data_IF_048177834348
#
_entry.id   IF_048177834348
#
_cell.length_a   1.000
_cell.length_b   1.000
_cell.length_c   1.000
_cell.angle_alpha   90.00
_cell.angle_beta   90.00
_cell.angle_gamma   90.00
#
_symmetry.space_group_name_H-M   'P 1'
#
loop_
_entity.id
_entity.type
_entity.pdbx_description
1 polymer ?
#
# COMPACT_ATOMS: atom_id res chain seq x y z
N UNK A 1 55.42 -5.48 -1.74
CA UNK A 1 53.50 -5.41 -1.96
C UNK A 1 52.62 -5.93 -0.99
N UNK A 2 52.99 -4.80 0.14
CA UNK A 2 51.49 -5.07 1.03
C UNK A 2 50.80 -5.05 0.72
N UNK A 3 49.52 -6.24 0.41
CA UNK A 3 48.25 -6.67 0.02
C UNK A 3 47.35 -6.52 1.94
N UNK A 4 47.18 -5.18 2.33
CA UNK A 4 46.44 -4.83 3.29
C UNK A 4 45.18 -5.65 3.62
N UNK A 5 45.59 -6.84 4.43
CA UNK A 5 44.43 -7.76 5.44
C UNK A 5 43.64 -6.59 6.19
N UNK A 6 43.05 -5.48 5.33
CA UNK A 6 41.71 -4.67 6.42
C UNK A 6 40.89 -5.82 6.84
N UNK A 7 41.18 -5.94 8.27
CA UNK A 7 40.24 -7.18 9.12
C UNK A 7 38.85 -6.62 8.91
N UNK A 8 37.48 -7.45 8.69
CA UNK A 8 36.87 -7.39 8.11
C UNK A 8 35.71 -6.66 9.41
N UNK A 9 36.28 -6.64 10.86
CA UNK A 9 35.75 -5.80 11.91
C UNK A 9 36.19 -4.20 11.87
N UNK A 10 37.20 -4.12 11.66
CA UNK A 10 37.51 -2.37 11.23
C UNK A 10 36.14 -1.95 10.30
N UNK A 11 36.11 -2.81 9.16
CA UNK A 11 34.50 -2.49 7.91
C UNK A 11 33.09 -2.47 8.81
N UNK A 12 33.12 -3.46 9.74
CA UNK A 12 32.04 -3.30 10.63
C UNK A 12 31.95 -2.26 11.29
N UNK A 13 32.94 -1.74 12.09
CA UNK A 13 33.16 -0.65 12.71
C UNK A 13 33.06 0.72 12.19
N UNK A 14 33.17 0.82 10.76
CA UNK A 14 33.15 1.83 9.62
C UNK A 14 31.89 2.04 9.74
N UNK A 15 31.03 1.29 9.34
CA UNK A 15 29.66 1.27 8.16
C UNK A 15 28.76 1.15 9.56
N UNK A 16 28.88 1.58 10.85
CA UNK A 16 28.16 1.40 12.18
C UNK A 16 28.11 2.76 12.43
N UNK A 17 29.25 3.42 12.55
CA UNK A 17 29.53 4.95 12.56
C UNK A 17 28.66 5.38 11.02
N UNK A 18 29.33 5.35 9.93
CA UNK A 18 28.14 5.59 8.71
C UNK A 18 26.80 5.70 8.81
N UNK A 19 26.97 4.44 9.54
CA UNK A 19 25.00 4.78 9.72
C UNK A 19 24.17 5.61 10.86
N UNK A 20 25.16 5.51 11.86
CA UNK A 20 24.59 6.63 12.90
C UNK A 20 24.82 7.81 12.50
N UNK A 21 25.86 8.25 11.80
CA UNK A 21 25.79 9.89 11.24
C UNK A 21 24.73 10.01 10.31
N UNK A 22 24.16 8.71 9.56
CA UNK A 22 23.24 9.14 8.30
C UNK A 22 21.76 9.36 9.39
N UNK A 23 21.38 8.24 9.70
CA UNK A 23 20.40 8.50 10.85
C UNK A 23 20.03 9.77 11.79
N UNK A 24 21.36 10.36 11.93
CA UNK A 24 21.39 12.29 12.69
C UNK A 24 20.90 12.89 11.62
N UNK A 25 22.16 12.67 10.44
CA UNK A 25 21.89 13.60 9.19
C UNK A 25 20.01 13.73 8.57
N UNK A 26 19.32 12.40 8.73
CA UNK A 26 17.86 12.09 8.14
C UNK A 26 16.70 12.84 8.99
N UNK A 27 17.27 12.42 10.49
CA UNK A 27 16.19 13.45 11.33
C UNK A 27 16.53 14.61 11.71
N UNK A 28 17.96 15.34 11.40
CA UNK A 28 17.92 16.90 10.97
C UNK A 28 17.29 17.55 9.94
N UNK A 29 17.09 17.13 8.90
CA UNK A 29 16.64 17.40 7.48
C UNK A 29 15.64 16.82 6.96
N UNK A 30 14.54 16.58 7.34
CA UNK A 30 13.24 15.67 6.61
C UNK A 30 12.75 16.32 5.16
N UNK A 31 12.94 17.47 5.19
CA UNK A 31 12.82 18.18 3.55
C UNK A 31 13.70 17.84 2.82
N UNK A 32 14.72 17.95 2.90
CA UNK A 32 15.82 17.85 2.17
C UNK A 32 15.90 16.16 1.33
N UNK A 33 15.73 15.22 2.28
CA UNK A 33 15.74 13.59 2.21
C UNK A 33 14.46 13.56 1.23
N UNK A 34 13.25 14.54 1.42
CA UNK A 34 12.27 14.26 0.30
C UNK A 34 12.52 14.70 -0.92
N UNK A 35 13.13 15.82 -1.08
CA UNK A 35 13.91 16.44 -2.68
C UNK A 35 15.30 15.36 -2.91
N UNK A 36 15.69 14.76 -2.46
CA UNK A 36 16.65 13.80 -2.84
C UNK A 36 15.82 12.36 -3.22
N UNK A 37 14.82 12.09 -2.49
CA UNK A 37 14.30 10.74 -2.85
C UNK A 37 13.57 11.23 -3.89
N UNK A 38 12.75 12.35 -4.60
CA UNK A 38 12.20 12.80 -5.65
C UNK A 38 12.86 12.91 -6.48
N UNK A 39 14.54 13.25 -6.57
CA UNK A 39 15.35 13.54 -7.46
C UNK A 39 15.68 12.17 -7.87
N UNK A 40 16.04 10.87 -6.85
CA UNK A 40 16.11 9.80 -7.57
C UNK A 40 15.36 9.08 -8.20
N UNK A 41 14.17 9.43 -7.38
CA UNK A 41 13.10 8.84 -8.59
C UNK A 41 13.04 8.88 -9.55
N UNK A 42 13.13 10.62 -9.70
CA UNK A 42 12.84 11.00 -11.78
C UNK A 42 14.01 10.48 -12.33
N UNK A 43 15.31 10.27 -11.96
CA UNK A 43 16.38 9.98 -12.39
C UNK A 43 16.43 8.55 -12.52
N UNK A 44 15.65 7.78 -11.75
CA UNK A 44 14.89 6.69 -11.95
C UNK A 44 14.19 6.26 -13.43
N UNK A 45 12.94 6.95 -13.20
CA UNK A 45 12.18 7.20 -14.62
C UNK A 45 12.61 7.25 -15.75
N UNK A 46 13.88 8.65 -16.11
CA UNK A 46 14.25 8.56 -16.94
C UNK A 46 15.79 7.62 -17.53
N UNK A 47 16.06 7.00 -16.71
CA UNK A 47 17.29 6.03 -16.59
C UNK A 47 16.38 4.67 -17.29
N UNK A 48 14.96 4.65 -16.59
CA UNK A 48 14.30 3.54 -17.26
C UNK A 48 13.45 3.09 -18.77
N UNK A 49 13.61 4.59 -19.34
CA UNK A 49 13.20 4.66 -20.45
C UNK A 49 14.47 4.34 -21.31
N UNK A 50 16.04 4.59 -20.95
CA UNK A 50 17.12 4.19 -21.05
C UNK A 50 17.47 2.75 -21.60
N UNK A 51 17.29 2.03 -20.32
CA UNK A 51 17.97 0.65 -19.98
C UNK A 51 16.59 -0.47 -20.42
N UNK A 52 15.53 0.11 -21.06
CA UNK A 52 14.65 -0.99 -21.78
C UNK A 52 14.67 -1.95 -22.47
N UNK A 53 16.32 -2.27 -22.36
CA UNK A 53 16.55 -3.76 -23.43
C UNK A 53 16.37 -4.59 -22.13
N UNK A 54 16.40 -4.57 -21.10
CA UNK A 54 16.54 -5.76 -19.88
C UNK A 54 15.46 -5.32 -19.20
N UNK A 55 14.15 -6.11 -19.03
CA UNK A 55 13.25 -6.49 -18.38
C UNK A 55 13.31 -6.30 -16.46
N UNK A 56 14.80 -7.27 -16.08
CA UNK A 56 15.08 -6.95 -14.91
C UNK A 56 15.46 -6.05 -14.70
N UNK A 57 16.09 -5.11 -15.18
CA UNK A 57 17.09 -3.83 -15.05
C UNK A 57 15.90 -2.40 -14.65
N UNK A 58 15.18 -2.69 -15.78
CA UNK A 58 13.32 -1.69 -15.27
C UNK A 58 12.94 -2.27 -14.07
N UNK A 59 12.77 -3.19 -13.48
CA UNK A 59 11.93 -3.64 -12.28
C UNK A 59 12.82 -3.22 -11.26
N UNK A 60 13.88 -3.36 -11.17
CA UNK A 60 15.08 -2.93 -10.33
C UNK A 60 15.08 -1.50 -10.46
N UNK A 61 15.18 -0.73 -11.08
CA UNK A 61 15.27 0.39 -11.37
C UNK A 61 13.77 1.46 -10.65
N UNK A 62 12.61 0.24 -10.77
CA UNK A 62 11.35 0.86 -10.01
C UNK A 62 11.34 0.31 -8.76
N UNK A 63 11.77 -0.75 -8.45
CA UNK A 63 11.75 -0.87 -7.07
C UNK A 63 12.66 -0.39 -5.74
N UNK A 64 13.66 -0.40 -6.25
CA UNK A 64 14.98 0.55 -5.71
C UNK A 64 15.05 1.71 -4.78
N UNK A 65 14.04 3.27 -5.49
CA UNK A 65 13.87 3.74 -5.04
C UNK A 65 12.75 3.97 -3.76
N UNK A 66 11.53 3.29 -3.94
CA UNK A 66 10.56 2.77 -3.56
C UNK A 66 10.84 2.33 -2.15
N UNK A 67 12.31 1.31 -1.72
CA UNK A 67 12.52 0.44 -0.68
C UNK A 67 13.55 2.22 0.01
N UNK A 68 14.31 2.65 -0.75
CA UNK A 68 14.78 3.38 -0.44
C UNK A 68 14.15 4.42 0.40
N UNK A 69 12.82 5.02 0.23
CA UNK A 69 11.87 5.54 0.57
C UNK A 69 11.33 5.18 1.79
N UNK A 70 11.19 4.03 1.89
CA UNK A 70 10.65 3.07 2.71
C UNK A 70 11.86 2.62 4.00
N UNK A 71 12.41 2.90 3.90
CA UNK A 71 13.65 2.88 5.18
C UNK A 71 14.02 4.36 5.12
N UNK A 72 13.99 5.40 4.81
CA UNK A 72 14.31 6.36 5.19
C UNK A 72 12.68 6.91 5.88
N UNK A 73 11.87 6.74 6.03
CA UNK A 73 10.52 6.94 6.33
C UNK A 73 10.54 6.27 7.74
N UNK A 74 10.87 4.92 7.73
CA UNK A 74 11.55 3.72 9.14
C UNK A 74 12.33 4.68 10.07
N UNK A 75 13.67 5.21 9.43
CA UNK A 75 14.77 5.86 10.58
C UNK A 75 13.89 7.02 10.86
N UNK A 76 13.31 8.33 10.13
CA UNK A 76 12.70 9.36 10.07
C UNK A 76 11.32 8.56 11.95
N UNK A 77 10.63 7.84 11.53
CA UNK A 77 9.63 7.77 12.42
C UNK A 77 10.34 6.94 13.93
N UNK A 78 11.71 6.41 13.46
CA UNK A 78 12.23 5.39 15.13
C UNK A 78 13.21 7.01 15.53
N UNK A 79 13.11 8.22 14.85
CA UNK A 79 14.22 9.32 15.65
C UNK A 79 13.01 9.98 15.82
N UNK A 80 11.68 10.22 16.22
CA UNK A 80 10.76 10.48 16.65
C UNK A 80 10.06 10.29 17.33
N UNK A 81 9.81 8.68 17.67
CA UNK A 81 9.06 8.12 18.68
C UNK A 81 10.32 7.17 19.17
N UNK A 82 10.79 7.72 19.98
CA UNK A 82 12.14 7.02 20.50
C UNK A 82 11.52 6.00 22.08
N UNK A 83 10.15 6.64 22.77
CA UNK A 83 9.29 6.36 23.82
C UNK A 83 8.44 5.09 23.36
N UNK A 84 8.33 4.72 21.75
CA UNK A 84 7.51 4.19 21.69
C UNK A 84 7.73 2.26 21.37
N UNK A 85 7.60 1.55 23.25
CA UNK A 85 7.96 0.16 23.34
C UNK A 85 7.92 -0.57 22.37
N UNK A 86 9.37 -1.13 21.65
CA UNK A 86 9.39 -2.06 20.78
C UNK A 86 8.30 -2.32 19.21
N UNK A 87 8.87 -1.90 18.09
CA UNK A 87 8.17 -1.72 16.99
C UNK A 87 7.27 -3.37 17.24
N UNK A 88 5.71 -2.70 17.29
CA UNK A 88 4.93 -3.98 17.38
C UNK A 88 4.77 -4.49 16.16
N UNK A 89 4.58 -6.08 17.22
CA UNK A 89 4.45 -6.95 15.75
C UNK A 89 3.62 -6.76 14.60
N UNK A 90 2.82 -5.86 14.74
CA UNK A 90 1.54 -5.17 14.08
C UNK A 90 2.14 -4.37 13.19
N UNK A 91 3.48 -3.91 13.42
CA UNK A 91 4.09 -2.54 12.59
C UNK A 91 4.91 -3.74 11.71
N UNK A 92 6.16 -4.05 12.48
CA UNK A 92 6.98 -5.21 11.80
C UNK A 92 6.26 -5.78 9.76
N UNK A 93 5.35 -6.49 10.31
CA UNK A 93 4.52 -7.34 9.19
C UNK A 93 4.03 -6.25 8.14
N UNK A 94 3.33 -5.44 8.79
CA UNK A 94 3.37 -4.29 7.97
C UNK A 94 4.51 -3.53 7.03
N UNK A 95 5.86 -3.54 7.75
CA UNK A 95 6.89 -3.39 7.14
C UNK A 95 7.41 -4.28 5.99
N UNK A 96 7.28 -5.34 6.51
CA UNK A 96 7.60 -6.46 5.47
C UNK A 96 6.58 -6.45 4.06
N UNK A 97 5.40 -6.72 5.12
CA UNK A 97 3.93 -6.72 3.57
C UNK A 97 4.45 -5.50 2.36
N UNK A 98 4.70 -4.02 2.75
CA UNK A 98 5.34 -3.55 1.84
C UNK A 98 6.95 -3.12 1.33
N UNK A 99 7.77 -4.27 1.45
CA UNK A 99 9.20 -4.61 1.20
C UNK A 99 8.74 -5.74 0.50
N UNK A 100 7.69 -6.42 0.35
CA UNK A 100 7.33 -7.86 -0.79
C UNK A 100 6.17 -7.12 -1.67
N UNK A 101 5.99 -6.38 -1.45
CA UNK A 101 4.28 -5.12 -2.11
C UNK A 101 5.68 -4.48 -3.32
N UNK A 102 6.90 -4.11 -3.05
CA UNK A 102 7.70 -2.96 -3.67
C UNK A 102 8.53 -4.52 -4.42
N UNK A 103 8.81 -5.57 -3.91
CA UNK A 103 10.20 -6.44 -4.63
C UNK A 103 9.41 -8.04 -5.47
N UNK A 104 8.15 -7.81 -5.45
CA UNK A 104 7.34 -8.85 -5.90
C UNK A 104 7.46 -9.36 -7.43
N UNK A 105 7.42 -8.21 -8.60
CA UNK A 105 7.58 -7.93 -9.80
C UNK A 105 8.98 -8.17 -10.45
N UNK A 106 9.88 -7.83 -9.09
CA UNK A 106 11.31 -8.23 -9.58
C UNK A 106 11.73 -9.44 -9.30
N UNK A 107 10.69 -10.03 -8.14
CA UNK A 107 10.79 -11.71 -7.94
C UNK A 107 10.72 -12.57 -9.49
N UNK A 108 9.54 -12.01 -9.92
CA UNK A 108 8.74 -12.75 -10.81
C UNK A 108 9.64 -12.65 -12.14
N UNK A 109 10.20 -11.26 -12.31
CA UNK A 109 10.82 -11.50 -13.68
C UNK A 109 12.41 -12.16 -13.63
N UNK A 110 13.06 -12.09 -12.61
CA UNK A 110 13.86 -12.53 -12.10
C UNK A 110 13.58 -14.48 -11.86
N UNK A 111 13.03 -14.50 -11.33
CA UNK A 111 12.65 -16.43 -11.83
C UNK A 111 12.00 -16.74 -12.94
N UNK A 112 11.55 -15.86 -13.66
CA UNK A 112 11.34 -16.19 -14.96
C UNK A 112 12.13 -16.37 -15.63
N UNK A 113 13.57 -15.70 -15.34
CA UNK A 113 14.94 -15.77 -16.11
C UNK A 113 15.93 -16.73 -15.96
N UNK A 114 15.68 -17.19 -14.45
CA UNK A 114 16.55 -18.15 -13.82
C UNK A 114 15.96 -19.48 -13.61
N UNK A 115 14.63 -19.55 -13.81
CA UNK A 115 13.70 -20.89 -13.79
C UNK A 115 12.57 -21.34 -14.75
N UNK A 116 12.58 -20.51 -16.01
CA UNK A 116 12.12 -20.65 -16.60
C UNK A 116 10.19 -20.28 -16.46
N UNK A 117 9.22 -21.04 -16.78
CA UNK A 117 8.20 -20.42 -16.84
C UNK A 117 7.43 -21.41 -15.22
N UNK A 118 7.86 -22.58 -14.95
CA UNK A 118 7.43 -23.78 -13.36
C UNK A 118 8.07 -22.79 -12.70
N UNK A 119 9.73 -22.21 -12.66
CA UNK A 119 9.77 -21.41 -11.25
C UNK A 119 8.98 -20.03 -10.80
N UNK A 120 9.11 -19.44 -12.34
CA UNK A 120 8.21 -18.10 -12.34
C UNK A 120 6.38 -18.57 -11.19
N UNK A 121 5.90 -19.32 -11.73
CA UNK A 121 4.76 -19.82 -11.26
C UNK A 121 5.17 -19.93 -9.67
N UNK A 122 5.92 -21.00 -9.32
CA UNK A 122 6.34 -21.10 -7.60
C UNK A 122 6.71 -20.40 -7.42
N UNK A 123 7.41 -18.94 -7.45
CA UNK A 123 7.65 -17.73 -6.86
C UNK A 123 6.09 -17.21 -6.49
N UNK A 124 5.53 -16.71 -7.79
CA UNK A 124 4.19 -15.82 -7.46
C UNK A 124 3.34 -17.07 -6.46
N UNK A 125 3.11 -18.17 -6.50
CA UNK A 125 2.93 -18.79 -5.60
C UNK A 125 3.16 -18.86 -4.20
N UNK A 126 4.43 -18.73 -3.70
CA UNK A 126 5.19 -18.39 -2.55
C UNK A 126 5.15 -17.17 -1.98
N UNK A 127 5.01 -16.00 -3.12
CA UNK A 127 4.95 -14.88 -2.00
C UNK A 127 3.62 -14.50 -2.27
N UNK A 128 2.23 -14.77 -2.73
CA UNK A 128 0.88 -14.85 -2.40
C UNK A 128 0.86 -15.63 -1.12
N UNK A 129 0.96 -16.49 -0.84
CA UNK A 129 0.65 -17.66 0.18
C UNK A 129 1.87 -16.63 1.28
N UNK A 130 2.53 -16.09 1.33
CA UNK A 130 3.49 -15.38 2.13
C UNK A 130 2.50 -13.56 2.58
N UNK A 131 2.24 -13.08 1.66
CA UNK A 131 1.13 -12.13 2.00
C UNK A 131 -0.14 -12.38 2.22
N UNK A 132 -0.93 -13.43 2.07
CA UNK A 132 -2.18 -14.06 1.88
C UNK A 132 -1.72 -14.04 3.83
N UNK A 133 -1.03 -14.83 4.17
CA UNK A 133 -0.91 -15.24 5.31
C UNK A 133 0.06 -14.31 6.63
N UNK A 134 0.85 -13.19 6.15
CA UNK A 134 0.32 -11.85 7.09
C UNK A 134 -0.55 -11.24 6.97
N UNK A 135 -1.64 -10.67 6.25
CA UNK A 135 -2.51 -10.06 6.09
C UNK A 135 -3.68 -11.10 6.59
N UNK A 136 -3.85 -12.20 7.22
CA UNK A 136 -4.56 -13.16 7.73
C UNK A 136 -4.35 -12.75 9.30
N UNK A 137 -3.39 -12.74 9.48
CA UNK A 137 -2.55 -12.35 10.97
C UNK A 137 -2.64 -10.77 11.17
N UNK A 138 -2.65 -10.14 10.59
CA UNK A 138 -3.17 -8.75 10.62
C UNK A 138 -4.72 -8.67 11.22
N UNK A 139 -5.66 -9.29 10.56
CA UNK A 139 -6.88 -9.28 10.22
C UNK A 139 -7.23 -10.40 11.66
N UNK A 140 -6.73 -11.14 11.79
CA UNK A 140 -7.35 -12.24 12.89
C UNK A 140 -6.64 -11.70 14.33
N UNK A 141 -4.97 -11.22 14.43
CA UNK A 141 -4.62 -11.13 15.62
C UNK A 141 -4.53 -9.45 16.23
N UNK A 142 -4.59 -8.50 15.32
CA UNK A 142 -4.48 -7.34 15.68
C UNK A 142 -6.20 -6.49 15.10
N UNK A 143 -7.18 -7.61 15.01
CA UNK A 143 -8.32 -6.88 14.66
C UNK A 143 -8.61 -5.47 13.37
N UNK A 144 -7.62 -5.62 12.48
CA UNK A 144 -7.97 -4.60 11.53
C UNK A 144 -9.00 -4.62 10.22
N UNK A 145 -10.05 -3.81 10.55
CA UNK A 145 -11.09 -3.88 9.89
C UNK A 145 -11.27 -3.89 8.41
N UNK A 146 -10.00 -3.52 7.64
CA UNK A 146 -9.81 -3.17 6.55
C UNK A 146 -8.39 -2.97 6.30
N UNK A 147 -7.53 -3.96 5.70
CA UNK A 147 -6.25 -4.01 5.26
C UNK A 147 -6.19 -3.23 4.09
N UNK A 148 -4.91 -1.98 4.83
CA UNK A 148 -5.06 -0.96 3.43
C UNK A 148 -3.36 -1.46 2.01
N UNK A 149 -3.63 -1.64 0.98
CA UNK A 149 -2.38 -1.48 -0.05
C UNK A 149 -1.70 -0.16 -0.49
N UNK A 150 -0.97 0.02 -0.17
CA UNK A 150 0.32 -0.68 0.67
C UNK A 150 -0.14 -0.45 2.18
N UNK A 151 0.47 -1.36 2.90
CA UNK A 151 0.33 -1.55 4.02
C UNK A 151 0.53 -0.64 4.96
N UNK A 152 1.93 0.19 4.63
CA UNK A 152 2.11 1.28 5.12
C UNK A 152 2.42 2.63 4.12
N UNK A 153 0.79 3.44 4.13
CA UNK A 153 0.93 4.55 3.27
C UNK A 153 2.32 5.71 3.75
N UNK A 154 3.19 5.90 2.32
CA UNK A 154 4.10 6.97 2.49
C UNK A 154 3.93 8.04 3.29
N UNK A 155 5.04 8.03 4.07
CA UNK A 155 4.93 8.96 5.41
C UNK A 155 4.50 10.88 4.82
N UNK A 156 3.50 11.28 4.90
CA UNK A 156 3.10 12.48 4.51
C UNK A 156 3.94 13.66 5.66
N UNK A 157 5.25 14.25 5.47
CA UNK A 157 6.20 14.50 5.85
C UNK A 157 5.72 15.90 6.39
N UNK A 158 4.21 16.63 5.48
CA UNK A 158 4.60 18.25 5.98
C UNK A 158 3.06 17.56 7.00
N UNK A 159 2.25 16.78 7.32
CA UNK A 159 1.29 16.54 8.00
C UNK A 159 2.30 16.59 9.04
N UNK A 160 3.16 15.68 9.10
CA UNK A 160 4.12 15.90 10.92
C UNK A 160 4.78 16.90 11.28
N UNK A 161 4.78 18.11 10.35
CA UNK A 161 5.65 19.08 10.66
C UNK A 161 4.48 20.05 11.49
N UNK A 162 3.14 20.24 11.24
CA UNK A 162 2.50 20.97 12.02
C UNK A 162 1.33 19.49 12.87
N UNK A 163 2.12 18.98 13.35
CA UNK A 163 1.86 18.32 14.56
C UNK A 163 3.14 18.67 15.70
N UNK A 164 4.27 19.46 14.97
CA UNK A 164 5.27 19.48 15.54
C UNK A 164 4.94 20.87 16.36
N UNK A 165 4.71 21.77 15.34
CA UNK A 165 4.18 23.14 16.22
C UNK A 165 3.06 22.86 16.53
N UNK A 166 1.84 22.12 16.61
CA UNK A 166 0.99 21.91 17.40
C UNK A 166 1.46 21.10 18.62
N UNK A 167 2.55 21.50 19.80
CA UNK A 167 2.82 20.65 21.14
C UNK A 167 1.57 20.80 21.85
N UNK A 168 0.56 21.55 21.54
CA UNK A 168 -1.04 21.31 22.26
C UNK A 168 -1.92 20.62 21.12
N UNK A 169 -1.90 19.41 21.06
CA UNK A 169 -3.31 19.48 20.80
C UNK A 169 -4.23 20.03 21.39
N UNK A 170 -5.12 21.10 20.87
CA UNK A 170 -5.94 21.58 20.87
C UNK A 170 -7.09 20.97 21.58
N UNK A 171 -7.03 22.01 23.39
CA UNK A 171 -8.05 21.30 24.04
C UNK A 171 -9.33 21.37 23.45
N UNK A 172 -10.18 20.30 23.70
CA UNK A 172 -11.10 20.40 23.23
C UNK A 172 -11.99 21.30 24.48
N UNK A 173 -11.53 21.37 25.45
CA UNK A 173 -11.70 22.48 26.10
C UNK A 173 -10.69 23.29 27.18
N UNK A 174 -10.99 24.22 27.17
CA UNK A 174 -10.45 25.39 28.53
C UNK A 174 -11.10 25.53 29.65
N UNK A 175 -10.26 25.42 31.05
CA UNK A 175 -11.33 25.73 31.87
C UNK A 175 -11.19 26.92 32.35
N UNK A 176 -12.34 28.34 32.92
CA UNK A 176 -12.02 29.46 33.50
C UNK A 176 -11.42 29.25 34.95
N UNK A 177 -10.08 30.28 35.00
CA UNK A 177 -9.47 30.50 35.92
C UNK A 177 -10.41 30.98 37.15
N UNK A 178 -11.31 31.59 37.10
CA UNK A 178 -12.28 32.28 37.98
C UNK A 178 -13.60 31.26 38.96
N UNK A 179 -13.99 30.44 38.00
CA UNK A 179 -14.93 29.75 38.07
C UNK A 179 -14.78 28.33 37.76
N UNK A 180 -14.07 27.64 37.58
CA UNK A 180 -13.24 26.21 36.98
C UNK A 180 -14.48 25.46 36.33
N UNK A 181 -15.11 26.08 35.68
CA UNK A 181 -16.39 26.09 34.50
C UNK A 181 -15.45 25.48 33.34
N UNK A 182 -15.53 24.50 32.52
CA UNK A 182 -14.93 24.65 31.15
C UNK A 182 -15.46 24.26 30.15
N UNK A 183 -15.01 24.78 28.91
CA UNK A 183 -16.17 25.51 27.95
C UNK A 183 -15.30 25.09 26.81
N UNK A 184 -15.99 24.63 25.67
CA UNK A 184 -15.17 24.29 24.43
C UNK A 184 -14.93 25.28 23.79
N UNK A 185 -13.58 24.64 22.94
CA UNK A 185 -13.20 25.74 22.36
C UNK A 185 -13.74 25.71 20.46
N UNK A 186 -13.52 26.80 19.80
CA UNK A 186 -14.48 27.49 18.90
C UNK A 186 -14.03 26.35 17.68
N UNK A 187 -12.60 25.89 17.76
CA UNK A 187 -11.93 25.32 16.98
C UNK A 187 -12.56 23.64 16.88
N UNK A 188 -13.15 23.30 18.18
CA UNK A 188 -13.54 21.43 18.43
C UNK A 188 -14.96 21.56 17.94
N UNK A 189 -15.68 22.63 17.49
CA UNK A 189 -17.18 22.83 16.99
C UNK A 189 -17.45 21.42 15.91
N UNK A 190 -17.43 20.33 15.50
CA UNK A 190 -18.20 19.50 14.79
C UNK A 190 -19.18 20.12 13.94
N UNK A 191 -19.29 19.93 12.84
CA UNK A 191 -20.77 20.45 12.47
C UNK A 191 -21.91 19.46 12.85
N UNK A 192 -22.10 18.89 14.05
CA UNK A 192 -23.02 18.59 14.60
C UNK A 192 -23.92 19.17 15.17
N UNK A 193 -25.36 19.04 15.23
CA UNK A 193 -26.49 19.66 16.21
C UNK A 193 -25.84 20.14 17.63
N UNK A 194 -25.92 20.83 18.43
CA UNK A 194 -25.44 21.65 19.70
C UNK A 194 -26.15 20.99 20.43
N UNK A 195 -24.72 19.56 20.95
CA UNK A 195 -25.21 18.93 21.81
C UNK A 195 -24.39 20.10 23.60
N UNK A 196 -25.27 20.06 24.54
CA UNK A 196 -25.26 21.13 25.20
C UNK A 196 -24.36 20.33 26.56
N UNK A 197 -23.37 19.20 26.66
CA UNK A 197 -22.95 18.46 27.25
C UNK A 197 -21.52 18.62 27.50
N UNK A 198 -20.69 18.73 28.43
CA UNK A 198 -19.64 19.26 28.68
C UNK A 198 -18.57 18.07 27.64
N UNK A 199 -17.36 18.15 26.95
CA UNK A 199 -16.55 17.46 26.76
C UNK A 199 -15.63 16.55 27.72
N UNK A 200 -16.23 15.24 28.15
CA UNK A 200 -14.89 14.69 29.14
C UNK A 200 -14.29 14.11 28.95
N UNK A 201 -12.76 15.15 29.42
CA UNK A 201 -11.55 14.15 29.58
C UNK A 201 -11.33 12.66 29.64
N UNK A 202 -11.39 12.40 28.60
CA UNK A 202 -10.79 10.77 28.50
C UNK A 202 -11.60 9.99 28.35
N UNK A 203 -11.31 8.70 27.43
CA UNK A 203 -12.12 7.29 27.77
C UNK A 203 -13.73 7.31 27.57
N UNK A 204 -14.08 6.16 26.57
CA UNK A 204 -15.18 5.63 26.20
C UNK A 204 -16.56 6.52 26.18
N UNK A 205 -16.81 6.96 24.51
CA UNK A 205 -18.14 6.76 24.37
C UNK A 205 -19.24 5.51 24.16
N UNK A 206 -19.73 5.92 25.12
CA UNK A 206 -20.59 4.94 25.54
C UNK A 206 -22.11 5.24 24.88
N UNK A 207 -22.13 4.04 23.76
CA UNK A 207 -22.93 3.25 23.87
C UNK A 207 -24.68 3.72 24.43
N UNK A 208 -25.69 3.88 23.22
CA UNK A 208 -26.98 3.82 22.96
C UNK A 208 -27.24 1.92 22.74
N UNK A 209 -26.52 1.46 23.59
CA UNK A 209 -26.96 0.01 23.20
C UNK A 209 -28.32 -0.44 24.17
N UNK A 210 -29.09 -1.20 23.43
CA UNK A 210 -29.85 -2.36 23.61
C UNK A 210 -30.36 -3.20 22.76
N UNK A 211 -30.74 -2.72 21.76
CA UNK A 211 -31.40 -3.15 20.67
C UNK A 211 -30.53 -3.48 19.64
N UNK A 212 -29.38 -2.75 19.36
CA UNK A 212 -28.15 -2.34 17.98
C UNK A 212 -27.11 -3.67 18.58
N UNK A 213 -27.08 -4.27 19.48
CA UNK A 213 -25.85 -4.97 19.35
C UNK A 213 -25.61 -6.31 18.71
N UNK A 214 -26.82 -6.75 18.35
CA UNK A 214 -26.55 -8.46 17.72
C UNK A 214 -26.56 -7.64 16.73
N UNK A 215 -27.38 -6.68 15.32
CA UNK A 215 -27.47 -6.05 14.34
C UNK A 215 -25.47 -5.54 14.27
N UNK A 216 -24.94 -4.85 14.85
CA UNK A 216 -23.85 -4.45 14.90
C UNK A 216 -22.80 -5.57 15.20
N UNK A 217 -23.48 -6.75 15.48
CA UNK A 217 -22.28 -7.87 16.38
C UNK A 217 -21.99 -8.72 14.80
N UNK A 218 -23.35 -8.68 14.02
CA UNK A 218 -23.45 -9.36 12.85
C UNK A 218 -23.06 -8.61 11.50
N UNK A 219 -22.92 -7.07 11.50
CA UNK A 219 -22.87 -6.82 10.67
C UNK A 219 -20.98 -7.14 10.80
N UNK A 220 -20.65 -6.73 12.08
CA UNK A 220 -18.46 -7.16 11.98
C UNK A 220 -18.42 -8.37 11.51
N UNK A 221 -19.35 -9.37 12.21
CA UNK A 221 -19.12 -10.74 11.57
C UNK A 221 -18.82 -10.89 9.70
N UNK A 222 -19.98 -10.29 9.16
CA UNK A 222 -19.90 -10.00 7.69
C UNK A 222 -18.82 -9.12 7.73
N UNK A 223 -18.34 -8.27 7.99
CA UNK A 223 -17.16 -7.34 7.46
C UNK A 223 -16.14 -8.42 7.49
N UNK A 224 -15.67 -8.97 8.53
CA UNK A 224 -14.39 -9.82 8.75
C UNK A 224 -14.71 -11.02 7.75
N UNK A 225 -15.81 -11.47 7.11
CA UNK A 225 -16.04 -12.06 6.07
C UNK A 225 -15.85 -11.90 5.19
N UNK A 226 -16.07 -10.68 4.32
CA UNK A 226 -15.65 -9.77 3.24
C UNK A 226 -14.16 -9.08 3.18
N UNK A 227 -13.48 -9.35 4.36
CA UNK A 227 -12.32 -8.69 4.51
C UNK A 227 -11.39 -10.26 4.24
N UNK A 228 -11.97 -11.10 4.67
CA UNK A 228 -11.05 -12.89 4.57
C UNK A 228 -10.89 -13.08 3.09
N UNK A 229 -12.71 -13.34 2.88
CA UNK A 229 -12.26 -13.48 1.50
C UNK A 229 -11.56 -12.55 0.34
N UNK A 230 -11.63 -11.17 0.17
CA UNK A 230 -10.66 -10.49 -0.23
C UNK A 230 -8.85 -10.77 -0.07
N UNK A 231 -8.75 -10.76 1.30
CA UNK A 231 -7.22 -11.54 1.44
C UNK A 231 -6.78 -12.60 0.74
N UNK A 232 -7.64 -14.06 0.71
CA UNK A 232 -8.01 -15.04 0.40
C UNK A 232 -7.84 -15.05 -1.26
N UNK A 233 -8.46 -14.61 -1.66
CA UNK A 233 -8.92 -14.40 -3.48
C UNK A 233 -7.61 -14.55 -4.45
N UNK A 234 -6.30 -14.06 -4.08
CA UNK A 234 -5.17 -14.23 -4.96
C UNK A 234 -4.75 -16.08 -4.70
N UNK A 235 -5.07 -16.66 -3.30
CA UNK A 235 -4.80 -17.86 -3.83
C UNK A 235 -6.07 -18.33 -4.24
N UNK A 236 -7.30 -18.44 -4.08
CA UNK A 236 -8.24 -18.89 -4.67
C UNK A 236 -8.17 -18.58 -6.48
N UNK A 237 -7.58 -17.51 -6.77
CA UNK A 237 -7.36 -17.59 -8.30
C UNK A 237 -6.07 -18.26 -9.09
N UNK A 238 -5.35 -18.26 -7.97
CA UNK A 238 -3.77 -19.50 -8.38
C UNK A 238 -4.47 -20.63 -8.48
N UNK A 239 -5.13 -20.74 -7.10
CA UNK A 239 -5.19 -22.63 -7.33
C UNK A 239 -6.50 -22.77 -8.67
N UNK A 240 -7.47 -21.84 -8.92
CA UNK A 240 -8.19 -22.41 -9.99
C UNK A 240 -7.62 -22.19 -10.93
N UNK A 241 -6.93 -21.23 -11.31
CA UNK A 241 -5.61 -21.35 -12.56
C UNK A 241 -4.67 -22.54 -12.83
N UNK A 242 -4.28 -23.48 -11.36
CA UNK A 242 -3.43 -24.39 -11.66
C UNK A 242 -4.58 -25.25 -11.61
N UNK A 243 -5.41 -25.45 -11.85
CA UNK A 243 -6.65 -27.08 -12.53
C UNK A 243 -7.24 -26.35 -13.93
N UNK A 244 -7.70 -25.25 -13.91
CA UNK A 244 -8.26 -24.95 -14.72
C UNK A 244 -7.34 -24.58 -16.42
N UNK A 245 -5.99 -23.67 -15.87
CA UNK A 245 -5.08 -23.39 -17.08
C UNK A 245 -5.51 -21.40 -17.53
N UNK A 246 -4.87 -20.88 -17.92
CA UNK A 246 -4.88 -19.07 -18.41
C UNK A 246 -5.73 -19.39 -19.03
N UNK A 247 -6.01 -19.59 -19.85
CA UNK A 247 -7.08 -19.39 -20.75
C UNK A 247 -8.50 -19.32 -20.60
N UNK A 248 -8.69 -19.98 -19.39
CA UNK A 248 -10.09 -20.35 -19.38
C UNK A 248 -10.66 -19.15 -18.21
N UNK A 249 -12.46 -19.03 -18.30
CA UNK A 249 -12.81 -18.11 -17.57
C UNK A 249 -13.14 -17.84 -16.47
N UNK A 250 -13.19 -19.31 -15.72
CA UNK A 250 -13.44 -19.27 -14.23
C UNK A 250 -12.37 -18.64 -13.23
N UNK A 251 -10.86 -18.63 -13.97
CA UNK A 251 -10.48 -17.55 -12.23
C UNK A 251 -10.25 -16.37 -12.74
N UNK A 252 -10.97 -15.73 -13.81
CA UNK A 252 -11.29 -14.64 -13.79
C UNK A 252 -12.51 -14.18 -13.29
N UNK A 253 -13.52 -15.10 -13.70
CA UNK A 253 -14.87 -14.68 -12.96
C UNK A 253 -15.07 -14.91 -11.45
N UNK A 254 -14.06 -15.82 -10.89
CA UNK A 254 -14.45 -16.68 -9.25
C UNK A 254 -13.66 -15.00 -8.84
N UNK A 255 -12.64 -14.39 -9.34
CA UNK A 255 -11.73 -13.65 -9.10
C UNK A 255 -13.31 -12.09 -8.51
N UNK A 256 -13.91 -12.26 -10.04
CA UNK A 256 -14.25 -11.13 -10.66
C UNK A 256 -15.69 -10.81 -9.21
N UNK A 257 -15.97 -12.06 -9.17
CA UNK A 257 -17.58 -12.29 -8.61
C UNK A 257 -16.59 -12.25 -6.67
N UNK A 258 -15.72 -12.32 -6.29
CA UNK A 258 -15.06 -12.45 -4.75
C UNK A 258 -15.09 -11.05 -4.94
N UNK A 259 -14.60 -10.07 -5.88
CA UNK A 259 -14.14 -8.77 -5.40
C UNK A 259 -15.97 -7.87 -5.14
N UNK A 260 -16.76 -8.51 -6.41
CA UNK A 260 -18.06 -7.88 -6.42
C UNK A 260 -18.97 -8.32 -4.80
N UNK A 261 -18.86 -9.63 -4.30
CA UNK A 261 -19.25 -9.81 -2.89
C UNK A 261 -18.65 -9.15 -1.88
N UNK A 262 -17.09 -8.91 -2.02
CA UNK A 262 -16.57 -8.45 -0.91
C UNK A 262 -17.20 -6.87 -0.73
N UNK A 263 -16.85 -6.26 -1.65
CA UNK A 263 -17.50 -4.60 -1.86
C UNK A 263 -19.25 -4.29 -1.95
N UNK A 264 -19.90 -5.14 -2.33
CA UNK A 264 -21.05 -4.91 -1.63
C UNK A 264 -21.97 -5.44 -0.75
N UNK A 265 -21.15 -6.03 0.63
CA UNK A 265 -21.05 -5.91 1.88
C UNK A 265 -19.93 -4.93 2.53
N UNK A 266 -19.08 -4.59 2.41
CA UNK A 266 -18.53 -3.35 2.35
C UNK A 266 -19.67 -1.93 2.27
N UNK A 267 -20.31 -2.18 1.29
CA UNK A 267 -21.33 -0.94 0.84
C UNK A 267 -22.43 -1.11 1.80
N UNK A 268 -22.60 -1.91 2.76
CA UNK A 268 -23.88 -1.81 3.84
C UNK A 268 -23.49 -1.25 5.13
N UNK A 269 -22.01 -0.66 5.59
CA UNK A 269 -21.80 -0.37 6.38
C UNK A 269 -21.92 1.38 6.25
N UNK A 270 -22.85 2.10 7.20
CA UNK A 270 -22.89 3.10 7.37
C UNK A 270 -21.71 4.00 7.55
N UNK A 271 -20.82 3.56 8.72
CA UNK A 271 -20.04 4.20 9.79
C UNK A 271 -18.31 3.88 9.14
N UNK A 272 -18.06 4.35 7.42
CA UNK A 272 -16.68 4.18 7.21
C UNK A 272 -15.74 5.44 7.63
N UNK A 273 -14.64 5.47 8.16
CA UNK A 273 -13.38 6.21 8.23
C UNK A 273 -13.09 7.25 6.84
N UNK A 274 -12.42 8.10 6.51
CA UNK A 274 -12.25 8.89 5.40
C UNK A 274 -11.26 7.52 4.65
N UNK A 275 -9.87 7.19 4.94
CA UNK A 275 -8.76 6.10 5.03
C UNK A 275 -10.10 4.80 4.69
N UNK A 276 -10.61 4.53 5.00
CA UNK A 276 -11.74 2.95 4.50
C UNK A 276 -11.95 3.48 3.50
N UNK A 277 -13.01 4.66 3.21
CA UNK A 277 -13.42 5.11 2.03
C UNK A 277 -12.65 5.23 0.94
N UNK A 278 -11.36 6.10 1.17
CA UNK A 278 -10.50 5.60 -0.13
C UNK A 278 -9.61 4.29 0.01
N UNK A 279 -9.45 3.48 0.49
CA UNK A 279 -9.31 2.25 0.18
C UNK A 279 -10.08 1.59 -0.53
N UNK A 280 -11.76 2.06 -0.12
CA UNK A 280 -12.71 1.31 -1.09
C UNK A 280 -12.75 1.49 -2.78
N UNK A 281 -12.46 3.17 -3.00
CA UNK A 281 -12.34 3.94 -3.67
C UNK A 281 -11.45 3.22 -4.56
N UNK A 282 -10.48 2.36 -4.24
CA UNK A 282 -8.95 1.81 -4.64
C UNK A 282 -9.44 0.29 -5.19
N UNK A 283 -10.40 0.16 -4.73
CA UNK A 283 -10.61 -1.48 -4.63
C UNK A 283 -11.48 -1.52 -5.72
N UNK A 284 -12.72 -0.04 -5.93
CA UNK A 284 -13.57 -0.12 -7.03
C UNK A 284 -13.14 0.30 -8.20
N UNK A 285 -12.33 0.90 -8.39
CA UNK A 285 -10.97 1.24 -9.74
C UNK A 285 -10.53 0.29 -9.99
N UNK A 286 -10.12 -0.80 -9.15
CA UNK A 286 -9.52 -1.88 -9.52
C UNK A 286 -10.74 -2.71 -10.15
N UNK A 287 -11.31 -2.64 -10.31
CA UNK A 287 -13.06 -4.05 -11.46
C UNK A 287 -12.72 -3.59 -12.28
N UNK A 288 -11.96 -1.97 -12.86
CA UNK A 288 -11.76 -1.30 -13.97
C UNK A 288 -10.38 -2.56 -15.05
N UNK A 289 -9.74 -2.80 -13.83
CA UNK A 289 -8.80 -3.37 -14.45
C UNK A 289 -8.92 -5.04 -14.85
N UNK A 290 -10.19 -5.39 -14.00
CA UNK A 290 -10.76 -7.03 -15.71
C UNK A 290 -10.83 -6.99 -16.54
N UNK A 291 -11.14 -5.68 -17.19
CA UNK A 291 -10.74 -5.39 -18.65
C UNK A 291 -9.32 -5.52 -19.40
N UNK A 292 -8.87 -5.60 -18.46
CA UNK A 292 -7.04 -5.39 -18.54
C UNK A 292 -6.32 -6.89 -18.28
N UNK A 293 -7.21 -7.86 -18.02
CA UNK A 293 -6.91 -8.85 -17.52
C UNK A 293 -6.91 -10.10 -18.43
N UNK A 294 -6.41 -11.01 -18.80
CA UNK A 294 -6.59 -12.10 -19.90
C UNK A 294 -7.76 -13.40 -18.62
N UNK A 295 -8.51 -13.77 -19.42
CA UNK A 295 -9.07 -13.99 -20.90
C UNK A 295 -9.64 -13.01 -21.17
N UNK A 296 -10.53 -11.82 -20.50
CA UNK A 296 -11.31 -10.80 -20.72
C UNK A 296 -10.10 -9.73 -22.07
N UNK A 297 -8.98 -9.25 -21.86
CA UNK A 297 -8.46 -9.14 -22.34
C UNK A 297 -8.07 -9.63 -23.92
N UNK A 298 -7.64 -10.71 -23.81
CA UNK A 298 -7.28 -11.41 -24.94
C UNK A 298 -8.03 -11.73 -25.74
N UNK A 299 -9.38 -11.74 -25.58
CA UNK A 299 -10.72 -11.91 -26.54
C UNK A 299 -11.67 -11.22 -26.88
N UNK A 300 -11.46 -10.05 -26.10
CA UNK A 300 -12.53 -8.69 -26.22
C UNK A 300 -11.98 -7.44 -26.45
N UNK A 301 -10.73 -6.96 -25.26
CA UNK A 301 -10.82 -5.18 -25.21
C UNK A 301 -8.97 -5.43 -25.73
N UNK A 302 -8.57 -6.48 -25.97
CA UNK A 302 -7.12 -6.21 -27.05
C UNK A 302 -7.56 -5.47 -28.30
N UNK A 303 -7.68 -5.96 -28.89
CA UNK A 303 -7.82 -4.87 -30.46
C UNK A 303 -8.66 -3.77 -30.28
N UNK A 304 -9.49 -3.64 -29.09
CA UNK A 304 -10.50 -2.15 -29.15
C UNK A 304 -8.88 -1.11 -28.70
N UNK A 305 -7.94 -1.65 -27.80
CA UNK A 305 -7.36 -0.84 -26.94
C UNK A 305 -6.54 -0.41 -27.36
N UNK A 306 -6.23 -1.22 -28.60
CA UNK A 306 -4.79 -0.85 -29.26
C UNK A 306 -5.24 0.18 -30.35
N UNK A 307 -6.62 0.16 -30.64
CA UNK A 307 -7.12 1.00 -31.63
C UNK A 307 -7.36 2.47 -31.00
N UNK A 308 -7.89 2.36 -29.85
CA UNK A 308 -8.43 3.34 -28.80
C UNK A 308 -6.96 4.03 -29.22
N UNK A 309 -5.59 3.52 -28.71
CA UNK A 309 -4.73 4.21 -28.36
C UNK A 309 -3.95 4.42 -29.59
N UNK A 310 -4.00 4.08 -30.73
CA UNK A 310 -3.52 4.61 -32.26
C UNK A 310 -4.56 5.64 -32.58
N UNK A 311 -5.53 5.27 -32.34
CA UNK A 311 -6.57 6.62 -32.71
C UNK A 311 -6.51 8.29 -31.87
N UNK A 312 -6.03 7.94 -30.38
CA UNK A 312 -5.48 9.16 -29.57
C UNK A 312 -4.23 9.60 -30.03
N UNK A 313 -3.21 8.91 -30.53
CA UNK A 313 -1.78 9.20 -30.81
C UNK A 313 -1.75 9.68 -32.13
N UNK A 314 -3.00 9.63 -32.57
CA UNK A 314 -3.29 10.58 -34.35
C UNK A 314 -4.19 11.72 -34.16
N UNK A 315 -4.67 11.65 -33.52
CA UNK A 315 -5.87 12.90 -33.30
C UNK A 315 -5.27 13.77 -32.54
N UNK A 316 -3.92 14.14 -31.35
CA UNK A 316 -3.61 14.68 -30.44
C UNK A 316 -1.96 14.73 -30.80
N UNK A 317 -1.03 15.70 -31.07
CA UNK A 317 0.41 15.51 -31.59
C UNK A 317 1.11 15.26 -29.79
N UNK A 318 0.31 15.81 -28.78
CA UNK A 318 0.93 15.69 -27.68
C UNK A 318 0.90 13.95 -26.94
N UNK A 319 -0.22 13.61 -27.11
CA UNK A 319 -0.70 12.34 -26.67
C UNK A 319 -0.18 11.58 -27.36
N UNK A 320 0.54 11.22 -28.66
CA UNK A 320 1.49 10.27 -29.04
C UNK A 320 3.02 10.39 -28.56
N UNK A 321 3.35 11.09 -27.62
CA UNK A 321 4.43 11.28 -26.53
C UNK A 321 3.95 9.97 -25.05
N UNK A 322 2.89 9.93 -24.79
CA UNK A 322 2.24 8.95 -24.03
C UNK A 322 1.43 7.70 -24.50
N UNK A 323 0.96 7.60 -25.40
CA UNK A 323 0.42 6.82 -25.84
C UNK A 323 1.04 5.68 -26.85
N UNK A 324 1.99 6.01 -27.15
CA UNK A 324 3.19 5.21 -27.92
C UNK A 324 3.93 4.49 -26.84
N UNK A 325 4.49 4.75 -25.70
CA UNK A 325 4.90 4.15 -24.91
C UNK A 325 4.28 2.85 -24.21
N UNK A 326 2.66 3.63 -24.01
CA UNK A 326 2.04 2.70 -23.06
C UNK A 326 1.96 1.28 -23.95
N UNK A 327 1.45 1.74 -25.36
CA UNK A 327 1.04 0.40 -26.50
C UNK A 327 2.36 -0.46 -26.27
N UNK A 328 3.48 -0.11 -26.17
CA UNK A 328 4.54 -0.85 -26.00
C UNK A 328 4.79 -1.89 -24.86
N UNK A 329 4.45 -0.81 -23.84
CA UNK A 329 4.55 -1.36 -22.19
C UNK A 329 3.47 -2.34 -21.68
N UNK A 330 2.29 -1.77 -22.52
CA UNK A 330 1.12 -2.78 -22.27
C UNK A 330 1.32 -4.54 -22.53
N UNK A 331 1.89 -5.29 -23.52
CA UNK A 331 2.40 -6.25 -23.21
C UNK A 331 3.01 -7.16 -21.82
N UNK A 332 3.86 -6.09 -21.75
CA UNK A 332 5.06 -6.19 -20.39
C UNK A 332 4.11 -6.78 -19.48
N UNK A 333 2.97 -5.14 -19.13
CA UNK A 333 2.26 -5.34 -17.84
C UNK A 333 1.44 -6.51 -17.77
N UNK A 334 1.00 -6.75 -18.91
CA UNK A 334 0.05 -7.76 -18.89
C UNK A 334 0.41 -9.31 -18.47
N UNK A 335 1.83 -9.73 -19.32
CA UNK A 335 2.44 -10.37 -19.38
C UNK A 335 3.08 -10.85 -17.82
N UNK A 336 3.68 -9.65 -16.85
CA UNK A 336 3.66 -9.97 -15.67
C UNK A 336 2.25 -10.12 -14.50
N UNK A 337 2.37 -11.18 -13.69
CA UNK A 337 1.19 -11.50 -12.84
C UNK A 337 1.12 -10.27 -12.34
N UNK A 338 2.02 -9.90 -11.11
CA UNK A 338 1.46 -9.08 -9.54
C UNK A 338 0.91 -8.10 -10.34
N UNK A 339 1.46 -7.31 -11.59
CA UNK A 339 1.35 -5.95 -12.09
C UNK A 339 -0.84 -5.98 -12.64
N UNK A 340 -0.98 -7.05 -12.53
CA UNK A 340 -2.27 -7.48 -13.25
C UNK A 340 -2.67 -7.87 -11.88
N UNK A 341 -2.45 -8.89 -11.02
CA UNK A 341 -3.40 -9.65 -10.34
C UNK A 341 -2.91 -9.43 -8.63
N UNK A 342 -2.11 -8.02 -7.81
CA UNK A 342 -1.55 -8.32 -6.44
C UNK A 342 -2.40 -7.39 -5.79
N UNK A 343 -3.66 -7.40 -6.48
CA UNK A 343 -4.33 -5.89 -6.03
C UNK A 343 -5.57 -6.35 -4.20
#
# INVERSE_FOLDING_TARGET
YNLVMTSPIKIKLTLEQWCEQYKRWIAKNPNLVSDIESTVKYVSFFTAGRLNSSTLASEFVYSLPNLMVLFNDQIIKASRNPESKLPSLQSKIKIWLTIIDYTEALFEVSAKKLWGEAGRWFIIALIQMLKVAMRLVLVFRYKERITLTPAIPPLNREKLNENNDGLQRPKEAFSLKRSGKVVRTVRSSSSQPRTWTPPTSSSSVETEELGNNATIDSLKKSLLIAETLYIVKPLLHLGCLSVSGPKNWNPWLLSFIIDLTSLKIFSQEPTLNREEREELCRRRIGLLLYILRSPFYDNCSRMRIFYMLETISKTVPLARLIAEPIARYLPHWQNTYFYMWSS
#
